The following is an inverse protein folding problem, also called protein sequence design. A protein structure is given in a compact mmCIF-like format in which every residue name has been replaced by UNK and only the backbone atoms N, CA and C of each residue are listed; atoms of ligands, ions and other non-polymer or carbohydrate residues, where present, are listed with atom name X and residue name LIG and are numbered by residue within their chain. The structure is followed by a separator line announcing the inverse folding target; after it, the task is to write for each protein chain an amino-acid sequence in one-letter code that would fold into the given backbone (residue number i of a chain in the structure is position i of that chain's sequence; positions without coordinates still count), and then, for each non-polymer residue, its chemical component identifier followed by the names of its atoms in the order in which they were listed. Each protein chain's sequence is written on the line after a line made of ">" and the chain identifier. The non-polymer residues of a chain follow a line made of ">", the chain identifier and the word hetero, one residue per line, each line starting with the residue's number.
data_IF_179037177063
#
_entry.id   IF_179037177063
#
_cell.length_a   1.000
_cell.length_b   1.000
_cell.length_c   1.000
_cell.angle_alpha   90.00
_cell.angle_beta   90.00
_cell.angle_gamma   90.00
#
_symmetry.space_group_name_H-M   'P 1'
#
loop_
_entity.id
_entity.type
_entity.pdbx_description
1 polymer ?
#
# COMPACT_ATOMS: atom_id res chain seq x y z
N UNK A 1 31.14 11.28 15.37
CA UNK A 1 29.29 10.50 15.18
C UNK A 1 28.52 10.57 15.51
N UNK A 2 28.30 10.56 16.76
CA UNK A 2 27.01 10.83 17.51
C UNK A 2 26.43 12.05 17.61
N UNK A 3 27.77 12.91 17.79
CA UNK A 3 27.30 14.16 17.93
C UNK A 3 26.71 15.51 16.63
N UNK A 4 27.61 14.82 15.56
CA UNK A 4 27.22 15.61 13.89
C UNK A 4 25.32 14.97 13.77
N UNK A 5 25.43 13.47 14.02
CA UNK A 5 23.90 13.24 14.01
C UNK A 5 22.69 13.77 14.58
N UNK A 6 22.83 14.20 15.81
CA UNK A 6 22.30 14.82 16.64
C UNK A 6 22.05 16.29 16.24
N UNK A 7 23.29 17.02 15.53
CA UNK A 7 22.66 18.36 14.71
C UNK A 7 22.78 18.13 13.47
N UNK A 8 22.99 17.05 12.82
CA UNK A 8 21.94 16.79 11.63
C UNK A 8 20.46 16.34 11.70
N UNK A 9 20.09 16.26 13.32
CA UNK A 9 18.68 15.51 13.14
C UNK A 9 17.60 16.24 12.87
N UNK A 10 17.13 17.54 12.89
CA UNK A 10 16.36 18.42 12.33
C UNK A 10 15.84 17.56 10.53
N UNK A 11 17.12 18.16 10.25
CA UNK A 11 16.89 17.59 8.33
C UNK A 11 16.82 15.89 8.31
N UNK A 12 17.65 15.22 8.96
CA UNK A 12 17.24 13.40 9.10
C UNK A 12 16.25 13.46 9.11
N UNK A 13 15.66 13.92 10.35
CA UNK A 13 14.02 13.52 10.74
C UNK A 13 12.83 13.86 9.51
N UNK A 14 13.37 15.08 8.94
CA UNK A 14 11.93 15.54 7.72
C UNK A 14 12.55 14.69 6.36
N UNK A 15 13.66 14.07 6.03
CA UNK A 15 13.47 13.16 5.42
C UNK A 15 13.19 11.79 5.30
N UNK A 16 13.06 11.38 6.59
CA UNK A 16 13.00 10.22 7.05
C UNK A 16 11.07 10.07 6.76
N UNK A 17 10.91 11.37 7.67
CA UNK A 17 9.38 11.15 7.58
C UNK A 17 8.54 11.31 6.34
N UNK A 18 9.29 12.37 5.39
CA UNK A 18 8.33 12.54 3.81
C UNK A 18 9.22 11.33 3.04
N UNK A 19 10.01 10.59 2.91
CA UNK A 19 10.02 9.00 2.70
C UNK A 19 9.14 8.32 3.30
N UNK A 20 8.89 8.09 4.63
CA UNK A 20 8.08 7.05 5.13
C UNK A 20 6.65 7.54 4.66
N UNK A 21 6.50 8.53 4.76
CA UNK A 21 4.79 9.05 4.09
C UNK A 21 4.77 8.55 2.48
N UNK A 22 5.95 8.74 1.26
CA UNK A 22 5.89 8.46 0.33
C UNK A 22 5.74 7.12 -0.33
N UNK A 23 6.19 6.34 0.62
CA UNK A 23 6.33 5.10 0.63
C UNK A 23 5.11 4.13 0.71
N UNK A 24 4.35 4.87 1.78
CA UNK A 24 3.07 4.26 2.50
C UNK A 24 2.03 4.78 1.09
N UNK A 25 1.98 5.87 0.42
CA UNK A 25 0.70 6.45 -0.57
C UNK A 25 1.44 5.46 -1.91
N UNK A 26 2.42 5.44 -1.91
CA UNK A 26 2.47 4.48 -3.22
C UNK A 26 2.23 2.93 -2.95
N UNK A 27 2.33 2.75 -1.83
CA UNK A 27 1.85 1.39 -1.69
C UNK A 27 0.45 1.12 -1.59
N UNK A 28 -0.34 2.24 -0.84
CA UNK A 28 -1.40 2.17 -0.97
C UNK A 28 -2.61 2.42 -1.54
N UNK A 29 -1.94 3.39 -2.60
CA UNK A 29 -2.87 4.11 -4.19
C UNK A 29 -2.08 3.57 -5.31
N UNK A 30 -0.53 3.34 -5.42
CA UNK A 30 -0.20 2.39 -6.91
C UNK A 30 -0.42 0.96 -6.65
N UNK A 31 0.50 0.83 -5.95
CA UNK A 31 0.67 -0.48 -5.85
C UNK A 31 -0.47 -1.63 -5.33
N UNK A 32 -1.55 -1.13 -4.95
CA UNK A 32 -2.39 -2.50 -4.37
C UNK A 32 -3.73 -1.61 -5.44
N UNK A 33 -4.08 -0.97 -6.96
CA UNK A 33 -4.68 -0.41 -7.41
C UNK A 33 -4.82 -1.51 -8.38
N UNK A 34 -3.85 -2.57 -8.74
CA UNK A 34 -4.30 -3.65 -9.80
C UNK A 34 -4.69 -4.36 -9.12
N UNK A 35 -4.01 -5.04 -7.72
CA UNK A 35 -4.43 -6.64 -7.14
C UNK A 35 -5.91 -6.08 -6.49
N UNK A 36 -6.42 -4.80 -6.11
CA UNK A 36 -7.75 -4.51 -6.04
C UNK A 36 -8.72 -4.62 -7.09
N UNK A 37 -8.33 -3.87 -8.08
CA UNK A 37 -9.15 -4.01 -9.57
C UNK A 37 -9.67 -5.86 -9.93
N UNK A 38 -8.62 -6.79 -9.55
CA UNK A 38 -8.57 -7.66 -9.86
C UNK A 38 -9.73 -8.34 -8.88
N UNK A 39 -9.34 -8.24 -8.03
CA UNK A 39 -10.15 -8.90 -6.56
C UNK A 39 -11.78 -8.53 -6.37
N UNK A 40 -11.79 -7.37 -7.59
CA UNK A 40 -13.23 -6.31 -7.52
C UNK A 40 -13.98 -6.92 -8.52
N UNK A 41 -12.87 -7.24 -9.74
CA UNK A 41 -13.41 -8.22 -10.73
C UNK A 41 -14.08 -9.86 -10.93
N UNK A 42 -13.07 -10.52 -9.93
CA UNK A 42 -13.32 -11.99 -9.62
C UNK A 42 -14.67 -11.87 -8.15
N UNK A 43 -15.22 -10.83 -7.44
CA UNK A 43 -15.93 -11.04 -6.68
C UNK A 43 -15.29 -11.33 -5.43
N UNK A 44 -13.91 -11.05 -5.32
CA UNK A 44 -13.07 -11.59 -4.19
C UNK A 44 -13.17 -10.75 -2.41
N UNK A 45 -14.53 -10.52 -2.18
CA UNK A 45 -14.75 -9.74 -1.65
C UNK A 45 -14.21 -9.42 -0.10
N UNK A 46 -13.63 -10.77 0.62
CA UNK A 46 -12.76 -10.63 1.54
C UNK A 46 -11.55 -9.73 1.48
N UNK A 47 -10.85 -10.25 0.41
CA UNK A 47 -9.40 -9.49 -0.04
C UNK A 47 -9.84 -8.16 0.02
N UNK A 48 -10.27 -7.79 -1.27
CA UNK A 48 -10.99 -6.60 -1.73
C UNK A 48 -11.26 -6.18 -0.23
N UNK A 49 -12.25 -6.20 0.81
CA UNK A 49 -12.11 -5.59 1.81
C UNK A 49 -10.78 -5.20 2.84
N UNK A 50 -10.08 -6.37 3.03
CA UNK A 50 -8.74 -5.88 3.61
C UNK A 50 -8.05 -4.73 2.55
N UNK A 51 -7.62 -5.12 1.29
CA UNK A 51 -7.21 -3.83 0.77
C UNK A 51 -7.83 -2.49 0.63
N UNK A 52 -9.06 -2.59 0.60
CA UNK A 52 -9.77 -1.51 0.97
C UNK A 52 -9.71 -0.88 2.37
N UNK A 53 -9.70 -1.49 3.44
CA UNK A 53 -9.31 -1.40 5.13
C UNK A 53 -7.94 -0.49 4.94
N UNK A 54 -7.02 -1.24 4.48
CA UNK A 54 -5.73 -0.90 4.50
C UNK A 54 -5.69 0.72 3.70
N UNK A 55 -6.54 1.20 2.46
CA UNK A 55 -6.90 2.33 2.21
C UNK A 55 -7.41 3.53 2.96
N UNK A 56 -8.42 2.55 3.50
CA UNK A 56 -9.26 3.71 4.86
C UNK A 56 -8.18 4.05 5.76
N UNK A 57 -7.39 3.48 6.63
CA UNK A 57 -6.40 3.78 7.61
C UNK A 57 -5.20 4.83 7.35
N UNK A 58 -5.08 4.53 5.89
CA UNK A 58 -3.98 5.23 5.66
C UNK A 58 -3.82 6.29 4.47
N UNK A 59 -4.66 5.60 3.71
CA UNK A 59 -4.45 6.72 2.56
C UNK A 59 -4.53 8.11 2.71
N UNK A 60 -3.90 8.87 2.43
CA UNK A 60 -4.21 10.62 2.18
C UNK A 60 -4.19 10.65 0.06
N UNK A 61 -5.42 10.94 0.31
CA UNK A 61 -5.85 10.98 -1.39
C UNK A 61 -6.20 12.99 -1.55
N UNK A 62 -5.91 13.11 -2.72
CA UNK A 62 -5.91 14.75 -3.28
C UNK A 62 -7.48 14.52 -3.06
N UNK A 63 -7.90 16.16 -2.63
CA UNK A 63 -9.33 16.13 -3.14
C UNK A 63 -10.90 15.64 -3.60
N UNK A 64 -10.14 14.95 -4.80
CA UNK A 64 -10.87 14.34 -5.84
C UNK A 64 -11.09 13.34 -5.18
N UNK A 65 -12.34 12.77 -5.03
CA UNK A 65 -13.29 11.53 -4.11
C UNK A 65 -13.31 10.55 -5.33
N UNK A 66 -12.91 10.49 -7.03
CA UNK A 66 -12.63 10.05 -7.89
C UNK A 66 -11.93 8.51 -7.97
N UNK A 67 -10.69 9.36 -6.70
CA UNK A 67 -9.66 8.77 -6.52
C UNK A 67 -9.15 7.48 -5.58
N UNK A 68 -10.45 7.19 -4.68
CA UNK A 68 -10.67 5.77 -3.60
C UNK A 68 -11.25 5.29 -4.60
N UNK A 69 -12.14 4.90 -5.53
CA UNK A 69 -12.54 4.12 -6.61
C UNK A 69 -12.01 3.77 -7.98
N UNK A 70 -10.48 4.08 -7.74
CA UNK A 70 -9.69 3.63 -8.81
C UNK A 70 -9.71 2.89 -9.54
N UNK A 71 -9.74 1.33 -8.93
CA UNK A 71 -10.20 0.35 -9.17
C UNK A 71 -11.25 0.02 -9.93
N UNK A 72 -12.14 0.49 -10.02
CA UNK A 72 -13.27 0.36 -10.82
C UNK A 72 -12.81 0.72 -12.45
N UNK A 73 -12.58 1.82 -12.60
CA UNK A 73 -12.61 2.77 -13.91
C UNK A 73 -11.19 1.80 -14.80
N UNK A 74 -11.30 1.77 -15.93
CA UNK A 74 -10.01 1.17 -17.02
C UNK A 74 -9.25 1.63 -17.62
N UNK A 75 -8.81 2.78 -16.97
CA UNK A 75 -7.34 3.17 -18.01
C UNK A 75 -6.65 2.22 -17.26
N UNK A 76 -5.96 2.01 -18.56
CA UNK A 76 -4.68 1.11 -18.53
C UNK A 76 -3.84 1.42 -18.39
N UNK A 77 -3.28 2.91 -18.03
CA UNK A 77 -1.92 3.95 -17.76
C UNK A 77 -2.01 4.02 -16.15
N UNK A 78 -2.69 3.09 -15.02
CA UNK A 78 -2.47 3.51 -13.55
C UNK A 78 -1.63 2.73 -13.54
N UNK A 79 -0.42 2.42 -13.89
CA UNK A 79 0.78 2.15 -13.75
C UNK A 79 1.79 3.79 -13.64
N UNK A 80 1.11 4.51 -14.62
CA UNK A 80 2.05 6.16 -14.90
C UNK A 80 1.72 6.64 -13.07
N UNK A 81 2.33 7.55 -12.63
CA UNK A 81 2.23 8.12 -11.88
C UNK A 81 0.95 8.61 -10.72
N UNK A 82 1.43 7.72 -9.51
CA UNK A 82 -0.27 7.52 -8.37
C UNK A 82 0.61 9.24 -8.20
N UNK A 83 -0.64 10.55 -8.36
CA UNK A 83 -0.34 11.71 -7.71
C UNK A 83 -1.28 11.63 -5.97
N UNK A 84 -0.30 11.75 -5.22
CA UNK A 84 -0.80 12.07 -3.73
C UNK A 84 -0.33 12.52 -3.15
N UNK A 85 -0.44 13.77 -2.38
CA UNK A 85 -0.15 15.12 -1.51
C UNK A 85 1.45 14.59 -0.85
N UNK A 86 2.46 15.12 -1.17
CA UNK A 86 3.64 15.06 -0.91
C UNK A 86 3.21 15.99 0.56
N UNK A 87 4.08 15.11 2.01
CA UNK A 87 3.95 15.56 3.72
C UNK A 87 5.41 14.90 3.65
N UNK A 88 5.65 15.94 4.90
CA UNK A 88 6.60 15.58 5.58
C UNK A 88 6.27 15.69 7.22
N UNK A 89 5.15 14.24 7.25
CA UNK A 89 4.26 13.66 8.58
C UNK A 89 4.64 12.14 8.62
N UNK A 90 4.83 11.54 10.04
CA UNK A 90 5.05 10.45 9.95
C UNK A 90 4.01 9.68 10.37
N UNK A 91 3.37 8.95 10.06
CA UNK A 91 2.32 7.65 10.25
C UNK A 91 2.14 7.27 11.87
N UNK A 92 0.95 7.30 12.20
CA UNK A 92 1.04 7.04 13.60
C UNK A 92 1.43 5.26 13.59
N UNK A 93 2.80 5.14 14.89
CA UNK A 93 2.39 3.63 14.89
C UNK A 93 1.60 2.62 14.81
N UNK A 94 0.28 2.92 15.60
CA UNK A 94 -1.25 2.07 15.38
C UNK A 94 -1.24 1.84 13.43
N UNK A 95 -1.32 2.79 12.95
CA UNK A 95 -1.37 3.05 11.68
C UNK A 95 -0.10 2.13 10.70
N UNK A 96 1.03 1.99 11.17
CA UNK A 96 2.06 1.30 10.47
C UNK A 96 1.97 -0.45 11.18
N UNK A 97 1.23 -0.51 12.60
CA UNK A 97 1.24 -2.01 13.12
C UNK A 97 -0.53 -2.60 12.29
N UNK A 98 -1.05 -1.80 11.85
CA UNK A 98 -2.34 -1.91 11.03
C UNK A 98 -2.27 -2.44 9.83
N UNK A 99 -0.89 -1.59 9.39
CA UNK A 99 -0.71 -1.74 7.73
C UNK A 99 -0.07 -3.21 7.56
N UNK A 100 0.72 -3.49 8.43
CA UNK A 100 1.61 -4.84 8.55
C UNK A 100 0.68 -5.94 8.77
N UNK A 101 -0.30 -5.94 9.57
CA UNK A 101 -0.87 -6.68 9.92
C UNK A 101 -1.55 -7.48 8.74
N UNK A 102 -2.34 -5.90 8.32
CA UNK A 102 -3.74 -6.50 6.97
C UNK A 102 -2.72 -6.79 6.13
N UNK A 103 -1.34 -6.29 5.41
CA UNK A 103 -1.02 -6.49 4.46
C UNK A 103 -0.86 -8.00 4.37
N UNK A 104 0.08 -8.71 5.60
CA UNK A 104 0.10 -9.85 5.78
C UNK A 104 -1.18 -11.28 5.57
N UNK A 105 -2.64 -10.73 6.08
CA UNK A 105 -3.72 -11.57 5.63
C UNK A 105 -4.10 -11.37 4.23
N UNK A 106 -3.41 -10.30 3.39
CA UNK A 106 -3.46 -10.43 1.80
C UNK A 106 -2.13 -11.38 1.05
N UNK A 107 -1.26 -10.99 1.20
CA UNK A 107 0.08 -11.34 0.60
C UNK A 107 0.74 -12.79 1.18
N UNK A 108 0.38 -13.13 3.13
CA UNK A 108 0.80 -14.82 3.13
C UNK A 108 0.99 -15.78 2.27
N UNK A 109 1.73 -16.84 2.41
CA UNK A 109 1.30 -18.14 1.84
C UNK A 109 0.14 -19.03 2.30
N UNK A 110 -0.37 -19.05 2.94
CA UNK A 110 -1.71 -19.25 3.70
C UNK A 110 -3.48 -18.40 3.48
N UNK A 111 -3.01 -17.19 2.98
CA UNK A 111 -3.42 -16.20 2.98
C UNK A 111 -4.62 -16.18 1.85
N UNK A 112 -5.91 -15.96 1.99
CA UNK A 112 -7.30 -16.08 1.47
C UNK A 112 -6.80 -15.33 -0.41
N UNK A 113 -5.42 -14.13 -0.23
CA UNK A 113 -4.85 -13.17 -1.31
C UNK A 113 -4.36 -14.16 -2.27
N UNK A 114 -3.52 -15.33 -1.83
CA UNK A 114 -2.27 -15.93 -2.39
C UNK A 114 -3.23 -17.61 -2.55
N UNK A 115 -4.12 -17.92 -1.97
CA UNK A 115 -5.02 -19.13 -2.50
C UNK A 115 -5.52 -19.20 -3.61
N UNK A 116 -5.05 -19.89 -4.67
CA UNK A 116 -5.69 -20.07 -6.06
C UNK A 116 -5.16 -21.60 -6.48
N UNK A 117 -6.30 -22.39 -6.91
CA UNK A 117 -6.71 -23.91 -7.17
C UNK A 117 -5.53 -24.30 -9.05
N UNK A 118 -5.75 -25.07 -9.31
CA UNK A 118 -5.35 -25.93 -10.28
C UNK A 118 -6.24 -25.20 -11.73
N UNK A 119 -7.55 -24.78 -11.25
CA UNK A 119 -8.45 -23.95 -11.99
C UNK A 119 -8.78 -22.46 -11.99
N UNK A 120 -8.25 -21.71 -10.30
CA UNK A 120 -8.62 -21.25 -10.21
C UNK A 120 -7.14 -19.95 -10.28
N UNK A 121 -6.96 -19.03 -10.87
CA UNK A 121 -5.70 -17.25 -10.41
C UNK A 121 -6.14 -17.16 -9.02
N UNK A 122 -5.24 -17.01 -8.52
CA UNK A 122 -4.35 -16.16 -7.03
C UNK A 122 -4.77 -14.59 -7.51
N UNK A 123 -5.25 -14.26 -6.06
CA UNK A 123 -5.73 -12.61 -6.39
C UNK A 123 -4.79 -11.55 -6.45
N UNK A 124 -3.25 -11.92 -5.58
CA UNK A 124 -2.31 -11.56 -5.96
C UNK A 124 -1.54 -12.48 -7.26
N UNK A 125 -0.99 -11.25 -8.36
CA UNK A 125 -0.13 -11.93 -9.11
C UNK A 125 1.34 -11.96 -8.27
N UNK A 126 1.74 -13.40 -8.85
CA UNK A 126 3.03 -13.44 -8.25
C UNK A 126 4.56 -12.75 -8.39
N UNK A 127 4.32 -11.74 -9.08
CA UNK A 127 5.34 -10.61 -9.88
C UNK A 127 5.23 -9.52 -8.46
N UNK A 128 3.71 -9.92 -8.11
CA UNK A 128 3.47 -8.27 -7.28
C UNK A 128 4.29 -8.93 -5.61
N UNK A 129 4.50 -9.94 -4.97
CA UNK A 129 4.47 -10.51 -3.80
C UNK A 129 5.90 -9.83 -3.25
N UNK A 130 6.27 -9.72 -4.10
CA UNK A 130 8.37 -9.18 -3.64
C UNK A 130 7.77 -7.68 -3.36
N UNK A 131 7.33 -6.56 -4.00
CA UNK A 131 6.41 -5.28 -3.47
C UNK A 131 5.65 -5.62 -2.26
N UNK A 132 5.10 -6.55 -2.03
CA UNK A 132 4.18 -6.78 -0.69
C UNK A 132 5.48 -6.51 0.28
N UNK A 133 6.13 -7.79 0.11
CA UNK A 133 7.55 -7.91 1.10
C UNK A 133 8.43 -6.92 1.34
N UNK A 134 8.78 -6.11 0.15
CA UNK A 134 9.63 -5.63 0.30
C UNK A 134 8.82 -4.07 1.57
N UNK A 135 7.83 -4.09 1.21
CA UNK A 135 6.98 -2.52 2.16
C UNK A 135 6.61 -2.96 3.58
N UNK A 136 6.19 -4.57 3.68
CA UNK A 136 6.49 -5.56 5.02
C UNK A 136 7.86 -5.53 5.82
N UNK A 137 8.92 -5.38 4.91
CA UNK A 137 9.87 -5.60 5.87
C UNK A 137 10.42 -3.55 6.06
N UNK A 138 10.11 -2.90 5.40
CA UNK A 138 10.14 -1.78 5.62
C UNK A 138 9.31 -0.86 6.84
N UNK A 139 8.16 -1.48 6.82
CA UNK A 139 7.21 -0.38 7.81
C UNK A 139 7.10 -1.24 9.11
#
# INVERSE_FOLDING_TARGET
>A
IGSTLREAEPFVRTIIRKSMHDEIQMYLQGTLSQPLRKAYKRGKDDVRACMLLLRWIAADWSRDTATVQDYKSHSKDKGASVEFPRRCVQPLYTQMLLLRRISLEIFSDKSKGMQGGIFTEKNITKDLVPEFERVYDRL
#
